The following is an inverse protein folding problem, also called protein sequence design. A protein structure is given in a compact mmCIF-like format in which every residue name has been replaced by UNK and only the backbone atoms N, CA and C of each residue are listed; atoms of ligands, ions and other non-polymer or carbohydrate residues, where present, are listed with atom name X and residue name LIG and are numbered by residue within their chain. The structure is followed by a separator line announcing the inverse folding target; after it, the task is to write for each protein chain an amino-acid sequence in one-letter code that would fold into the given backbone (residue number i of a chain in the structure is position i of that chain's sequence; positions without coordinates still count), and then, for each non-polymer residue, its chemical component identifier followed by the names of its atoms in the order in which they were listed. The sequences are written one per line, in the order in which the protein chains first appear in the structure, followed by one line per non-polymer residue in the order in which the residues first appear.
data_IF_500110848595
#
_entry.id   IF_500110848595
#
_cell.length_a   1.000
_cell.length_b   1.000
_cell.length_c   1.000
_cell.angle_alpha   90.00
_cell.angle_beta   90.00
_cell.angle_gamma   90.00
#
_symmetry.space_group_name_H-M   'P 1'
#
loop_
_entity.id
_entity.type
_entity.pdbx_description
1 polymer ?
#
# COMPACT_ATOMS: atom_id res chain seq x y z
N UNK A 1 -2.71 -9.02 -10.78
CA UNK A 1 -2.17 -10.22 -10.67
C UNK A 1 -2.40 -10.87 -9.23
N UNK A 2 -3.03 -11.77 -8.59
CA UNK A 2 -2.77 -12.64 -7.57
C UNK A 2 -2.13 -13.55 -7.39
N UNK A 3 -1.00 -12.85 -6.39
CA UNK A 3 0.36 -13.26 -6.42
C UNK A 3 0.51 -14.70 -4.76
N UNK A 4 -0.47 -14.18 -3.73
CA UNK A 4 -0.36 -15.01 -2.79
C UNK A 4 -1.16 -16.70 -3.07
N UNK A 5 -1.32 -16.82 -4.25
CA UNK A 5 -1.65 -17.98 -4.89
C UNK A 5 -3.14 -18.28 -4.30
N UNK A 6 -3.72 -18.98 -3.57
CA UNK A 6 -4.96 -19.48 -2.54
C UNK A 6 -4.99 -18.63 -1.53
N UNK A 7 -4.01 -18.07 -0.92
CA UNK A 7 -4.37 -17.53 0.16
C UNK A 7 -4.92 -15.63 0.21
N UNK A 8 -5.79 -15.63 1.05
CA UNK A 8 -6.26 -14.40 0.98
C UNK A 8 -5.13 -13.36 1.61
N UNK A 9 -4.73 -12.03 1.30
CA UNK A 9 -4.27 -10.94 2.04
C UNK A 9 -3.93 -11.30 3.73
N UNK A 10 -5.32 -11.73 4.05
CA UNK A 10 -5.95 -11.22 5.56
C UNK A 10 -4.94 -12.62 6.02
N UNK A 11 -5.24 -13.82 5.32
CA UNK A 11 -4.63 -14.90 6.11
C UNK A 11 -3.25 -14.72 5.97
N UNK A 12 -2.45 -14.14 4.52
CA UNK A 12 -0.84 -14.03 4.70
C UNK A 12 -0.42 -13.33 6.03
N UNK A 13 -1.38 -12.12 6.22
CA UNK A 13 -0.58 -11.12 7.64
C UNK A 13 -1.01 -11.84 8.32
N UNK A 14 -1.76 -12.27 8.69
CA UNK A 14 -2.52 -13.83 10.13
C UNK A 14 -1.44 -14.33 10.50
N UNK A 15 -0.94 -15.25 9.63
CA UNK A 15 0.61 -16.15 9.35
C UNK A 15 1.88 -15.45 9.97
N UNK A 16 1.99 -14.84 9.12
CA UNK A 16 3.19 -13.40 9.24
C UNK A 16 3.17 -13.18 10.54
N UNK A 17 2.11 -12.38 11.25
CA UNK A 17 2.16 -11.72 12.90
C UNK A 17 2.07 -13.05 13.62
N UNK A 18 1.83 -14.20 13.54
CA UNK A 18 1.83 -15.21 14.70
C UNK A 18 3.31 -15.81 14.71
N UNK A 19 3.79 -15.80 13.25
CA UNK A 19 5.36 -16.40 13.10
C UNK A 19 6.57 -15.42 13.48
N UNK A 20 6.28 -14.37 13.29
CA UNK A 20 7.26 -12.78 13.67
C UNK A 20 6.89 -12.21 15.31
N UNK A 21 5.78 -12.54 15.39
CA UNK A 21 5.41 -12.03 17.30
C UNK A 21 5.04 -10.22 16.42
N UNK A 22 4.81 -9.84 15.46
CA UNK A 22 5.07 -8.71 15.13
C UNK A 22 3.86 -8.33 14.06
N UNK A 23 3.40 -7.27 14.38
CA UNK A 23 2.46 -6.43 12.95
C UNK A 23 3.16 -6.16 11.84
N UNK A 24 2.21 -7.06 10.80
CA UNK A 24 2.48 -6.81 9.29
C UNK A 24 2.54 -5.37 9.04
N UNK A 25 3.20 -4.37 8.48
CA UNK A 25 3.21 -3.39 7.75
C UNK A 25 2.59 -3.58 6.37
N UNK A 26 2.07 -2.55 5.55
CA UNK A 26 1.36 -2.55 4.44
C UNK A 26 2.46 -2.61 3.39
N UNK A 27 3.81 -2.29 3.63
CA UNK A 27 4.91 -2.55 2.78
C UNK A 27 5.59 -3.82 2.79
N UNK A 28 5.48 -4.42 3.93
CA UNK A 28 5.51 -5.88 4.20
C UNK A 28 5.38 -6.37 3.67
N UNK A 29 3.88 -6.73 3.77
CA UNK A 29 2.91 -7.16 3.24
C UNK A 29 3.45 -7.68 1.63
N UNK A 30 3.22 -5.95 1.19
CA UNK A 30 3.42 -6.32 -0.57
C UNK A 30 4.72 -7.25 -0.65
N UNK A 31 5.94 -7.16 -0.01
CA UNK A 31 7.07 -8.01 -0.10
C UNK A 31 6.53 -9.42 0.20
N UNK A 32 6.11 -9.69 1.15
CA UNK A 32 5.45 -11.00 1.42
C UNK A 32 4.77 -11.77 0.02
N UNK A 33 4.19 -11.00 -0.47
CA UNK A 33 3.13 -11.36 -1.50
C UNK A 33 3.35 -11.36 -2.97
N UNK A 34 4.46 -10.39 -2.63
CA UNK A 34 5.52 -10.31 -4.38
C UNK A 34 6.87 -11.36 -4.51
N UNK A 35 6.90 -12.01 -3.26
CA UNK A 35 8.26 -12.64 -3.44
C UNK A 35 7.76 -14.08 -3.54
N UNK A 36 8.65 -14.52 -4.03
CA UNK A 36 8.72 -16.59 -4.40
C UNK A 36 9.34 -17.34 -2.92
N UNK A 37 9.27 -18.70 -2.85
CA UNK A 37 9.38 -19.28 -1.90
C UNK A 37 11.05 -18.96 -1.57
N UNK A 38 12.03 -18.81 -2.51
CA UNK A 38 13.22 -18.52 -2.55
C UNK A 38 13.64 -17.24 -2.15
N UNK A 39 12.86 -16.31 -1.78
CA UNK A 39 12.83 -15.14 -1.56
C UNK A 39 12.89 -13.59 -2.97
N UNK A 40 13.19 -14.62 -4.11
CA UNK A 40 13.63 -13.97 -5.26
C UNK A 40 12.15 -13.06 -5.66
N UNK A 41 11.89 -11.94 -6.40
CA UNK A 41 11.03 -11.47 -6.72
C UNK A 41 10.41 -12.29 -7.73
N UNK A 42 8.86 -12.12 -8.05
CA UNK A 42 7.96 -12.71 -8.55
C UNK A 42 8.40 -12.30 -10.32
N UNK A 43 8.51 -11.26 -10.40
CA UNK A 43 8.60 -10.56 -11.71
C UNK A 43 9.84 -9.28 -11.60
N UNK A 44 10.18 -8.93 -12.41
CA UNK A 44 11.29 -7.90 -12.67
C UNK A 44 10.62 -6.72 -12.52
N UNK A 45 9.75 -6.12 -12.73
CA UNK A 45 8.99 -5.16 -12.19
C UNK A 45 8.39 -4.89 -10.52
N UNK A 46 7.91 -6.21 -10.00
CA UNK A 46 8.01 -6.47 -8.46
C UNK A 46 9.30 -6.12 -7.60
N UNK A 47 10.23 -6.14 -8.26
CA UNK A 47 11.78 -6.26 -7.70
C UNK A 47 12.17 -5.08 -8.11
N UNK A 48 12.09 -4.02 -8.74
CA UNK A 48 12.41 -2.47 -9.29
C UNK A 48 11.28 -1.92 -8.42
N UNK A 49 10.13 -2.35 -8.05
CA UNK A 49 9.06 -1.72 -6.92
C UNK A 49 9.66 -1.85 -5.35
N UNK A 50 10.11 -3.23 -5.09
CA UNK A 50 10.39 -3.22 -3.81
C UNK A 50 11.70 -2.47 -3.64
N UNK A 51 12.46 -2.86 -4.53
CA UNK A 51 13.67 -1.27 -4.54
C UNK A 51 13.10 0.16 -3.87
N UNK A 52 12.05 0.39 -4.71
CA UNK A 52 11.72 1.78 -4.50
C UNK A 52 11.11 2.07 -3.33
N UNK A 53 10.43 1.06 -2.99
CA UNK A 53 9.80 1.25 -1.59
C UNK A 53 10.59 1.23 -0.84
N UNK A 54 11.72 0.71 -0.83
CA UNK A 54 12.57 0.64 0.03
C UNK A 54 14.07 1.68 0.70
N UNK A 55 14.11 2.25 -0.68
CA UNK A 55 14.26 3.58 -1.04
C UNK A 55 13.60 4.65 -0.40
N UNK A 56 12.34 4.46 -0.25
CA UNK A 56 11.50 5.67 0.01
C UNK A 56 11.47 5.61 1.78
N UNK A 57 11.63 4.02 1.82
CA UNK A 57 10.91 3.84 3.28
C UNK A 57 12.45 4.90 3.91
N UNK A 58 13.66 4.55 3.69
CA UNK A 58 14.82 4.99 4.62
C UNK A 58 14.39 6.21 4.19
N UNK A 59 14.63 7.03 3.30
CA UNK A 59 14.70 8.82 3.14
C UNK A 59 13.34 9.02 3.90
N UNK A 60 12.31 8.47 4.00
CA UNK A 60 11.16 8.71 5.65
C UNK A 60 11.51 8.35 6.55
N UNK A 61 12.21 7.59 6.89
CA UNK A 61 12.82 7.22 8.54
C UNK A 61 13.78 8.47 8.83
N UNK A 62 14.51 8.83 8.03
CA UNK A 62 15.54 9.70 7.95
C UNK A 62 14.83 11.18 8.26
N UNK A 63 13.60 11.38 7.74
CA UNK A 63 12.59 12.58 7.79
C UNK A 63 12.43 12.93 8.86
N UNK A 64 11.58 11.25 9.52
CA UNK A 64 10.76 11.18 10.87
C UNK A 64 12.26 11.35 11.68
N UNK A 65 13.27 10.72 11.42
CA UNK A 65 14.15 11.21 12.31
C UNK A 65 14.77 12.80 12.65
N UNK A 66 14.13 13.65 11.51
CA UNK A 66 14.70 15.30 12.04
C UNK A 66 13.41 16.06 12.21
N UNK A 67 11.85 15.49 11.90
CA UNK A 67 11.01 16.21 11.95
C UNK A 67 10.23 15.56 12.63
N UNK A 68 9.79 15.78 13.49
CA UNK A 68 8.69 14.61 14.87
C UNK A 68 7.68 14.75 14.47
N UNK A 69 7.67 16.04 13.99
CA UNK A 69 5.40 16.41 13.27
C UNK A 69 5.52 15.33 12.32
N UNK A 70 6.42 14.52 11.75
CA UNK A 70 5.94 13.31 10.63
C UNK A 70 5.42 12.13 11.46
N UNK A 71 4.15 11.93 11.28
CA UNK A 71 3.14 10.98 12.01
C UNK A 71 3.86 9.72 11.00
N UNK A 72 4.64 8.69 11.87
CA UNK A 72 4.66 7.19 11.56
C UNK A 72 3.76 6.44 10.94
N UNK A 73 2.68 6.54 11.56
CA UNK A 73 1.34 6.23 11.16
C UNK A 73 0.99 6.09 9.48
N UNK A 74 1.46 7.18 9.10
CA UNK A 74 1.24 7.39 7.82
C UNK A 74 2.06 7.03 6.69
N UNK A 75 3.61 6.81 7.04
CA UNK A 75 4.39 6.99 6.46
C UNK A 75 4.49 5.49 5.59
N UNK A 76 4.06 5.21 5.61
CA UNK A 76 3.88 3.31 4.39
C UNK A 76 2.70 4.27 3.96
N UNK A 77 1.43 4.51 4.26
CA UNK A 77 0.64 5.26 3.26
C UNK A 77 1.49 6.34 2.09
N UNK A 78 2.30 7.07 2.20
CA UNK A 78 2.59 8.50 1.64
C UNK A 78 3.71 7.35 0.45
N UNK A 79 4.51 6.65 1.03
CA UNK A 79 5.18 5.55 0.46
C UNK A 79 4.55 4.98 -0.99
N UNK A 80 3.62 4.18 -0.61
CA UNK A 80 2.71 3.83 -1.53
C UNK A 80 2.00 4.84 -2.38
N UNK A 81 1.65 5.75 -1.92
CA UNK A 81 1.09 6.61 -2.84
C UNK A 81 2.70 7.82 -3.96
N UNK A 82 3.38 7.21 -3.39
CA UNK A 82 4.55 8.26 -3.99
C UNK A 82 5.05 7.18 -4.74
N UNK A 83 5.68 5.83 -5.04
CA UNK A 83 5.83 4.84 -5.72
C UNK A 83 4.97 3.84 -6.69
N UNK A 84 3.48 3.93 -6.14
CA UNK A 84 2.46 3.33 -6.98
C UNK A 84 1.54 4.16 -7.70
N UNK A 85 1.45 5.30 -6.94
CA UNK A 85 0.21 6.44 -7.43
C UNK A 85 -0.70 6.11 -6.30
N UNK A 86 -1.64 7.31 -6.54
CA UNK A 86 -3.31 7.15 -5.26
C UNK A 86 -3.69 6.02 -5.48
N UNK A 87 -4.51 5.73 -4.39
CA UNK A 87 -5.69 5.04 -4.25
C UNK A 87 -6.81 5.07 -5.03
N UNK A 88 -7.51 4.43 -5.61
CA UNK A 88 -8.61 4.26 -6.29
C UNK A 88 -9.45 4.16 -5.48
N UNK A 89 -10.88 4.93 -6.01
CA UNK A 89 -12.21 4.44 -5.13
C UNK A 89 -12.38 3.41 -5.11
N UNK A 90 -13.30 3.01 -4.39
CA UNK A 90 -13.26 1.64 -4.02
C UNK A 90 -12.50 0.60 -3.28
N UNK A 91 -11.39 1.18 -3.40
CA UNK A 91 -9.55 -0.11 -3.69
C UNK A 91 -8.51 0.21 -2.83
N UNK A 92 -8.73 -0.05 -1.39
CA UNK A 92 -7.29 0.05 -0.76
C UNK A 92 -6.41 -1.17 -1.43
N UNK A 93 -5.01 -0.18 -1.60
CA UNK A 93 -4.04 -1.24 -2.15
C UNK A 93 -3.27 -2.02 -0.71
N UNK A 94 -3.15 -3.20 -1.02
CA UNK A 94 -2.73 -4.57 -0.65
C UNK A 94 -3.71 -4.49 1.08
N UNK A 95 -5.05 -4.38 0.80
CA UNK A 95 -6.17 -4.72 1.74
C UNK A 95 -7.62 -5.89 1.09
N UNK A 96 -7.06 -6.23 0.35
CA UNK A 96 -8.23 -7.33 -0.58
C UNK A 96 -9.24 -6.16 -0.91
N UNK A 97 -10.10 -6.98 -1.25
CA UNK A 97 -11.79 -6.70 -1.99
C UNK A 97 -12.33 -5.98 -0.74
N UNK A 98 -13.25 -4.88 -1.47
CA UNK A 98 -14.69 -4.59 -0.09
C UNK A 98 -14.21 -3.91 0.81
N UNK A 99 -12.67 -3.26 1.00
CA UNK A 99 -12.17 -2.26 1.25
C UNK A 99 -11.91 -0.69 0.69
N UNK A 100 -13.09 -0.13 1.39
CA UNK A 100 -13.13 1.34 0.39
C UNK A 100 -11.96 2.93 1.68
N UNK A 101 -10.90 3.36 0.68
CA UNK A 101 -10.29 4.21 1.02
C UNK A 101 -10.84 4.84 2.56
N UNK A 102 -12.18 5.19 2.02
CA UNK A 102 -12.88 6.30 3.00
C UNK A 102 -12.65 5.31 4.00
N UNK A 103 -13.71 4.00 4.44
CA UNK A 103 -13.64 3.65 5.67
C UNK A 103 -11.96 2.83 6.40
N UNK A 104 -11.35 2.94 5.55
CA UNK A 104 -9.83 2.55 5.75
C UNK A 104 -9.04 3.55 6.66
N UNK A 105 -9.05 4.50 6.29
CA UNK A 105 -8.59 5.99 6.76
C UNK A 105 -8.90 7.21 7.15
N UNK A 106 -10.52 6.84 7.47
CA UNK A 106 -11.18 7.66 8.08
C UNK A 106 -11.43 9.00 7.40
N UNK A 107 -11.82 10.00 8.42
CA UNK A 107 -11.22 11.18 7.73
C UNK A 107 -10.27 12.31 8.56
N UNK A 108 -8.96 11.24 8.63
CA UNK A 108 -8.01 11.76 7.87
C UNK A 108 -7.74 12.46 7.15
N UNK A 109 -7.78 14.21 7.31
CA UNK A 109 -7.84 14.93 5.77
C UNK A 109 -6.80 14.88 5.12
N UNK A 110 -5.50 14.40 4.97
CA UNK A 110 -4.54 14.24 4.06
C UNK A 110 -4.23 12.57 3.15
N UNK A 111 -4.53 11.87 3.45
CA UNK A 111 -4.43 10.43 3.00
C UNK A 111 -5.55 10.32 1.43
N UNK A 112 -6.29 11.33 1.09
CA UNK A 112 -6.98 11.01 -0.33
C UNK A 112 -7.01 12.29 -0.93
N UNK A 113 -5.60 12.23 -1.81
CA UNK A 113 -6.08 13.20 -2.70
C UNK A 113 -5.91 12.17 -3.84
N UNK A 114 -7.28 12.79 -4.63
CA UNK A 114 -7.20 11.61 -5.63
C UNK A 114 -6.53 12.78 -6.85
N UNK A 115 -5.73 12.05 -7.69
CA UNK A 115 -4.87 12.62 -9.19
C UNK A 115 -6.44 13.24 -9.64
N UNK A 116 -6.40 14.51 -10.06
CA UNK A 116 -7.49 15.32 -10.00
C UNK A 116 -7.60 15.01 -11.62
N UNK A 117 -8.94 14.64 -11.87
CA UNK A 117 -9.55 14.71 -13.47
C UNK A 117 -10.01 13.40 -14.29
N UNK A 118 -10.20 12.08 -13.30
CA UNK A 118 -10.36 10.54 -14.01
C UNK A 118 -11.62 11.01 -13.52
N UNK A 119 -11.86 10.65 -11.99
CA UNK A 119 -13.44 9.71 -11.20
C UNK A 119 -14.40 10.99 -11.68
N UNK A 120 -13.93 12.29 -11.76
CA UNK A 120 -15.10 12.91 -12.44
C UNK A 120 -15.73 13.21 -13.34
N UNK A 121 -15.03 12.75 -14.31
CA UNK A 121 -15.19 12.56 -16.22
C UNK A 121 -16.39 11.23 -16.16
N UNK A 122 -15.98 10.59 -15.24
CA UNK A 122 -17.19 9.19 -15.77
C UNK A 122 -18.61 9.38 -15.16
N UNK A 123 -18.73 10.01 -14.04
CA UNK A 123 -20.05 10.25 -13.47
C UNK A 123 -20.71 11.25 -14.54
N UNK A 124 -19.95 12.46 -15.11
CA UNK A 124 -20.66 13.33 -16.02
C UNK A 124 -20.96 12.54 -17.05
N UNK A 125 -20.54 11.28 -17.86
CA UNK A 125 -20.89 10.41 -18.75
C UNK A 125 -22.16 9.71 -18.95
N UNK A 126 -22.89 9.62 -17.31
CA UNK A 126 -23.94 8.68 -17.04
C UNK A 126 -24.94 9.76 -17.03
N UNK A 127 -25.17 10.65 -17.49
CA UNK A 127 -26.13 11.73 -17.36
C UNK A 127 -26.57 12.77 -18.76
N UNK A 128 -26.14 11.64 -19.49
CA UNK A 128 -26.55 11.85 -20.86
C UNK A 128 -27.00 10.95 -21.60
#
# INVERSE_FOLDING_TARGET
MHTAGLRSFASVVEAEEISSGQKVERLQLFEITHKKKDRSPMTSEAGEIMEKLKEKKAEYEVIASTDSSVNLENIDNRIINKVLGSERYGRVRFQGSGVTPTQYFRSGSQQYMPSGSQAQAEVQRLRD
#
